data_IF_515804677553
#
_entry.id   IF_515804677553
#
_cell.length_a   1.000
_cell.length_b   1.000
_cell.length_c   1.000
_cell.angle_alpha   90.00
_cell.angle_beta   90.00
_cell.angle_gamma   90.00
#
_symmetry.space_group_name_H-M   'P 1'
#
loop_
_entity.id
_entity.type
_entity.pdbx_description
1 polymer ?
#
# COMPACT_ATOMS: atom_id res chain seq x y z
N UNK A 1 7.75 -51.81 12.20
CA UNK A 1 8.64 -51.76 13.32
C UNK A 1 9.70 -52.39 12.54
N UNK A 2 11.14 -52.14 12.93
CA UNK A 2 11.49 -51.57 14.01
C UNK A 2 12.40 -50.42 13.34
N UNK A 3 12.74 -48.58 14.41
CA UNK A 3 13.43 -48.51 14.69
C UNK A 3 15.32 -48.35 14.56
N UNK A 4 16.53 -47.43 14.32
CA UNK A 4 16.52 -46.67 15.30
C UNK A 4 17.65 -45.95 14.78
N UNK A 5 17.78 -44.58 15.83
CA UNK A 5 19.06 -44.28 16.49
C UNK A 5 20.09 -43.32 15.40
N UNK A 6 20.91 -42.06 15.60
CA UNK A 6 21.07 -41.58 16.64
C UNK A 6 22.65 -40.82 16.31
N UNK A 7 23.05 -39.66 16.88
CA UNK A 7 23.78 -39.05 16.92
C UNK A 7 24.34 -37.70 16.90
N UNK A 8 24.35 -37.07 18.52
CA UNK A 8 24.53 -35.68 18.39
C UNK A 8 25.89 -35.65 18.41
N UNK A 9 26.51 -34.24 17.96
CA UNK A 9 27.96 -34.07 17.78
C UNK A 9 28.20 -32.39 18.19
N UNK A 10 28.49 -31.76 19.69
CA UNK A 10 29.44 -30.46 19.60
C UNK A 10 30.72 -30.07 19.25
N UNK A 11 30.91 -29.29 18.94
CA UNK A 11 31.53 -28.57 19.12
C UNK A 11 31.58 -27.10 18.73
N UNK A 12 32.12 -26.04 19.81
CA UNK A 12 32.61 -25.79 20.83
C UNK A 12 33.94 -25.24 20.22
N UNK A 13 33.75 -23.61 20.06
CA UNK A 13 34.58 -22.84 19.66
C UNK A 13 34.79 -21.21 20.15
N UNK A 14 35.03 -20.77 21.17
CA UNK A 14 35.18 -19.56 21.52
C UNK A 14 36.53 -18.88 21.37
N UNK A 15 37.06 -18.00 20.94
CA UNK A 15 38.11 -16.90 21.23
C UNK A 15 38.13 -15.81 21.05
N UNK A 16 38.79 -15.23 21.81
CA UNK A 16 38.63 -14.28 22.71
C UNK A 16 39.31 -12.92 22.17
N UNK A 17 39.10 -11.87 22.68
CA UNK A 17 39.71 -10.63 23.16
C UNK A 17 40.89 -9.82 22.45
N UNK A 18 40.92 -8.45 22.40
CA UNK A 18 41.64 -7.58 22.36
C UNK A 18 41.61 -6.36 21.68
N UNK A 19 41.53 -5.36 21.38
CA UNK A 19 42.16 -4.34 22.77
C UNK A 19 43.00 -3.37 22.31
N UNK A 20 42.11 -2.26 22.59
CA UNK A 20 43.36 -0.32 22.79
C UNK A 20 43.54 0.22 21.18
N UNK A 21 43.33 1.43 21.26
CA UNK A 21 43.30 2.26 21.84
C UNK A 21 43.86 3.46 21.51
N UNK A 22 43.92 5.03 21.28
CA UNK A 22 45.28 5.55 20.89
C UNK A 22 44.07 7.21 20.29
N UNK A 23 44.65 7.82 21.33
CA UNK A 23 44.25 9.28 21.85
C UNK A 23 44.53 10.59 20.44
N UNK A 24 44.01 11.56 20.70
CA UNK A 24 44.05 12.83 20.41
C UNK A 24 44.67 13.52 19.24
N UNK A 25 44.97 14.71 19.49
CA UNK A 25 45.48 16.27 18.64
C UNK A 25 44.82 16.82 17.99
N UNK A 26 43.71 17.82 18.23
CA UNK A 26 44.56 19.22 18.89
C UNK A 26 44.86 20.34 17.56
N UNK A 27 43.82 21.25 17.61
CA UNK A 27 44.68 22.71 17.19
C UNK A 27 44.42 22.90 15.71
N UNK A 28 44.03 24.36 15.31
CA UNK A 28 44.46 25.30 14.35
C UNK A 28 42.77 26.03 13.80
N UNK A 29 43.07 27.67 14.90
CA UNK A 29 42.47 28.54 14.67
C UNK A 29 43.26 29.48 13.57
N UNK A 30 42.53 30.19 12.55
CA UNK A 30 42.95 31.00 12.11
C UNK A 30 41.37 31.84 11.28
N UNK A 31 41.09 32.89 11.43
CA UNK A 31 40.14 33.57 10.77
C UNK A 31 40.27 34.43 9.43
N UNK A 32 39.57 34.67 9.00
CA UNK A 32 39.54 35.46 7.66
C UNK A 32 37.74 36.07 7.41
N UNK A 33 38.01 37.44 7.82
CA UNK A 33 36.76 37.92 7.57
C UNK A 33 36.43 38.87 6.21
N UNK A 34 35.31 38.46 5.20
CA UNK A 34 35.79 38.99 4.32
C UNK A 34 33.89 39.63 3.86
N UNK A 35 33.40 40.95 3.63
CA UNK A 35 32.36 41.39 3.34
C UNK A 35 31.82 40.79 2.23
N UNK A 36 30.39 40.96 2.50
CA UNK A 36 29.23 41.98 1.29
C UNK A 36 29.10 41.07 -0.08
N UNK A 37 27.18 40.53 0.10
CA UNK A 37 26.72 40.03 -1.36
C UNK A 37 25.66 39.42 -0.86
N UNK A 38 24.60 40.87 -0.89
CA UNK A 38 23.23 41.05 -1.17
C UNK A 38 22.79 40.36 -1.99
N UNK A 39 22.15 39.12 -1.74
CA UNK A 39 21.22 38.36 -3.08
C UNK A 39 20.25 37.80 -2.74
N UNK A 40 18.83 39.06 -2.23
CA UNK A 40 17.36 38.24 -2.44
C UNK A 40 16.85 37.40 -3.36
N UNK A 41 16.68 36.22 -2.74
CA UNK A 41 16.42 34.84 -3.33
C UNK A 41 15.74 34.57 -2.76
N UNK A 42 13.77 34.67 -2.39
CA UNK A 42 13.05 34.11 -1.40
C UNK A 42 12.24 32.84 -2.36
N UNK A 43 12.82 31.67 -1.37
CA UNK A 43 12.57 30.43 -1.92
C UNK A 43 11.63 30.31 -0.68
N UNK A 44 10.53 30.57 -0.93
CA UNK A 44 9.02 30.52 -0.63
C UNK A 44 8.86 28.99 -0.46
N UNK A 45 8.92 28.47 0.91
CA UNK A 45 8.41 26.95 1.18
C UNK A 45 6.79 27.54 1.19
N UNK A 46 6.33 26.77 -0.07
CA UNK A 46 4.83 26.54 0.32
C UNK A 46 4.48 25.74 1.32
N UNK A 47 4.07 25.97 2.55
CA UNK A 47 3.61 24.77 3.32
C UNK A 47 1.82 24.83 3.36
N UNK A 48 1.83 23.70 1.95
CA UNK A 48 0.39 23.72 1.43
C UNK A 48 0.07 22.73 2.95
N UNK A 49 -1.39 23.94 3.43
CA UNK A 49 -2.14 23.54 4.22
C UNK A 49 -3.55 23.20 3.26
N UNK A 50 -3.32 21.67 3.01
CA UNK A 50 -4.40 20.80 2.24
C UNK A 50 -5.94 21.57 2.35
N UNK A 51 -6.60 22.69 1.95
CA UNK A 51 -8.35 22.42 1.42
C UNK A 51 -8.20 21.55 0.67
N UNK A 52 -9.15 20.70 0.58
CA UNK A 52 -9.84 19.59 -0.62
C UNK A 52 -8.60 20.45 -2.03
N UNK A 53 -7.51 20.17 -2.75
CA UNK A 53 -6.76 20.88 -3.43
C UNK A 53 -7.13 20.38 -5.14
N UNK A 54 -7.50 21.34 -5.61
CA UNK A 54 -7.31 21.11 -6.97
C UNK A 54 -6.93 19.54 -7.58
N UNK A 55 -7.44 18.98 -8.19
CA UNK A 55 -6.71 17.62 -8.82
C UNK A 55 -5.69 17.80 -9.24
N UNK A 56 -4.70 16.81 -8.77
CA UNK A 56 -2.91 16.57 -9.34
C UNK A 56 -3.38 16.20 -10.85
N UNK A 57 -3.90 16.47 -11.93
CA UNK A 57 -3.75 15.83 -13.07
C UNK A 57 -2.91 14.89 -13.59
N UNK A 58 -3.07 14.30 -14.11
CA UNK A 58 -1.94 13.16 -15.19
C UNK A 58 -1.40 13.44 -16.42
N UNK A 59 -0.64 13.14 -17.23
CA UNK A 59 -0.27 13.57 -18.11
C UNK A 59 -0.96 13.19 -19.31
N UNK A 60 -1.96 11.99 -18.73
CA UNK A 60 -3.28 11.07 -19.62
C UNK A 60 -4.21 12.15 -19.74
N UNK A 61 -4.34 12.98 -19.42
CA UNK A 61 -5.94 14.06 -19.40
C UNK A 61 -5.98 14.77 -20.77
N UNK A 62 -7.33 14.50 -21.13
CA UNK A 62 -6.95 15.34 -22.78
C UNK A 62 -6.71 14.28 -23.60
N UNK A 63 -5.86 13.02 -23.30
CA UNK A 63 -5.42 12.30 -24.55
C UNK A 63 -6.93 11.07 -24.55
N UNK A 64 -6.83 10.64 -25.92
CA UNK A 64 -7.30 8.99 -26.60
C UNK A 64 -6.73 8.04 -25.61
N UNK A 65 -6.97 7.00 -24.90
CA UNK A 65 -5.97 6.38 -24.72
C UNK A 65 -5.40 5.12 -25.89
N UNK A 66 -4.36 4.97 -26.30
CA UNK A 66 -3.70 4.51 -27.40
C UNK A 66 -3.48 3.05 -27.11
N UNK A 67 -2.64 2.80 -26.25
CA UNK A 67 -2.24 1.10 -25.92
C UNK A 67 -3.19 0.89 -24.55
N UNK A 68 -3.16 1.21 -23.65
CA UNK A 68 -4.28 0.33 -22.87
C UNK A 68 -5.43 -0.31 -23.60
N UNK A 69 -6.19 -1.15 -22.88
CA UNK A 69 -7.53 -1.93 -23.59
C UNK A 69 -8.15 -1.71 -21.82
N UNK A 70 -8.76 -1.36 -21.86
CA UNK A 70 -10.21 -1.18 -20.82
C UNK A 70 -11.08 -3.03 -20.58
N UNK A 71 -10.32 -3.54 -19.46
CA UNK A 71 -11.05 -4.91 -19.25
C UNK A 71 -12.40 -4.90 -18.37
N UNK A 72 -13.39 -5.98 -19.81
CA UNK A 72 -14.76 -6.11 -19.68
C UNK A 72 -15.12 -6.55 -18.02
N UNK A 73 -16.60 -5.42 -17.69
CA UNK A 73 -16.52 -5.61 -16.36
C UNK A 73 -16.97 -7.20 -15.92
N UNK A 74 -16.82 -7.68 -14.73
CA UNK A 74 -16.46 -9.18 -14.22
C UNK A 74 -15.58 -10.40 -15.34
N UNK A 75 -14.93 -9.55 -15.97
CA UNK A 75 -13.83 -10.27 -17.02
C UNK A 75 -12.31 -9.99 -16.63
N UNK A 76 -11.82 -10.63 -16.42
CA UNK A 76 -10.22 -10.65 -16.14
C UNK A 76 -9.37 -10.45 -17.76
N UNK A 77 -10.04 -9.84 -18.74
CA UNK A 77 -9.35 -9.73 -20.03
C UNK A 77 -10.53 -8.54 -20.44
N UNK A 78 -9.60 -7.71 -21.76
CA UNK A 78 -8.27 -8.18 -22.06
C UNK A 78 -7.16 -7.55 -21.10
N UNK A 79 -6.09 -8.27 -20.96
CA UNK A 79 -4.56 -7.92 -20.60
C UNK A 79 -3.91 -6.69 -21.12
N UNK A 80 -3.16 -5.99 -20.44
CA UNK A 80 -2.24 -4.98 -21.02
C UNK A 80 -1.05 -5.71 -20.51
N UNK A 81 0.14 -4.85 -20.89
CA UNK A 81 1.28 -5.77 -20.70
C UNK A 81 2.46 -3.91 -20.67
N UNK A 82 3.70 -4.41 -19.59
CA UNK A 82 4.18 -3.59 -19.00
C UNK A 82 5.54 -4.00 -19.40
N UNK A 83 6.99 -3.55 -20.06
CA UNK A 83 8.31 -3.38 -19.49
C UNK A 83 9.18 -3.41 -18.44
N UNK A 84 9.16 -4.42 -18.26
CA UNK A 84 10.47 -4.19 -16.25
C UNK A 84 11.57 -4.97 -17.07
N UNK A 85 12.91 -4.11 -16.99
CA UNK A 85 13.74 -5.11 -16.84
C UNK A 85 14.00 -6.18 -17.94
N UNK A 86 13.14 -5.77 -19.23
CA UNK A 86 13.27 -6.45 -20.43
C UNK A 86 12.39 -7.50 -19.98
N UNK A 87 11.82 -7.81 -19.29
CA UNK A 87 10.59 -8.61 -19.15
C UNK A 87 9.44 -7.80 -18.95
N UNK A 88 8.24 -8.63 -20.04
CA UNK A 88 6.84 -8.48 -20.31
C UNK A 88 5.84 -8.58 -19.30
N UNK A 89 5.68 -8.01 -17.90
CA UNK A 89 4.93 -8.22 -17.29
C UNK A 89 2.96 -7.78 -17.73
N UNK A 90 2.69 -8.58 -17.12
CA UNK A 90 1.16 -8.31 -17.73
C UNK A 90 0.31 -7.68 -16.38
N UNK A 91 -0.87 -6.58 -16.64
CA UNK A 91 -1.79 -6.41 -15.80
C UNK A 91 -3.06 -6.12 -16.14
N UNK A 92 -4.26 -5.30 -15.35
CA UNK A 92 -5.35 -5.10 -15.70
C UNK A 92 -5.99 -3.99 -15.75
N UNK A 93 -6.65 -3.15 -16.64
CA UNK A 93 -7.21 -2.09 -16.07
C UNK A 93 -8.67 -1.57 -16.79
N UNK A 94 -9.44 -0.93 -15.83
CA UNK A 94 -10.55 -0.91 -16.32
C UNK A 94 -10.86 0.38 -15.58
N UNK A 95 -11.45 0.73 -16.45
CA UNK A 95 -12.62 2.25 -16.48
C UNK A 95 -13.59 2.43 -16.85
N UNK A 96 -14.66 3.02 -16.52
CA UNK A 96 -15.85 3.73 -16.46
C UNK A 96 -16.03 3.27 -18.28
N UNK A 97 -17.67 2.85 -18.44
CA UNK A 97 -17.82 2.99 -20.16
C UNK A 97 -17.81 4.46 -20.82
N UNK A 98 -18.26 5.47 -19.34
CA UNK A 98 -18.82 6.77 -19.71
C UNK A 98 -17.11 7.67 -19.70
N UNK A 99 -15.84 6.83 -19.89
CA UNK A 99 -14.76 7.52 -19.50
C UNK A 99 -14.65 8.92 -20.03
N UNK A 100 -14.30 10.20 -19.08
CA UNK A 100 -13.96 11.17 -20.25
C UNK A 100 -13.00 11.66 -19.68
N UNK A 101 -11.81 11.85 -20.79
CA UNK A 101 -10.70 12.10 -20.64
C UNK A 101 -10.26 13.39 -20.11
N UNK A 102 -11.34 14.52 -20.18
CA UNK A 102 -10.92 15.45 -19.33
C UNK A 102 -11.16 15.41 -17.88
N UNK A 103 -11.52 14.59 -17.31
CA UNK A 103 -11.85 14.60 -15.75
C UNK A 103 -11.02 13.72 -15.32
N UNK A 104 -10.32 13.85 -14.13
CA UNK A 104 -9.44 13.43 -13.59
C UNK A 104 -9.93 12.08 -12.56
N UNK A 105 -9.74 10.94 -13.07
CA UNK A 105 -10.22 9.67 -12.08
C UNK A 105 -9.58 9.55 -10.80
N UNK A 106 -9.93 9.15 -9.82
CA UNK A 106 -9.34 8.09 -8.79
C UNK A 106 -8.85 7.16 -9.26
N UNK A 107 -7.05 6.97 -8.38
CA UNK A 107 -6.77 5.01 -9.03
C UNK A 107 -7.07 4.14 -8.17
N UNK A 108 -7.51 3.28 -8.56
CA UNK A 108 -7.12 2.27 -7.28
C UNK A 108 -6.66 1.33 -7.81
N UNK A 109 -5.31 0.43 -7.19
CA UNK A 109 -5.09 -0.74 -7.48
C UNK A 109 -4.79 -1.71 -6.61
N UNK A 110 -5.28 -2.96 -7.14
CA UNK A 110 -5.28 -4.05 -6.01
C UNK A 110 -4.30 -4.85 -6.70
N UNK A 111 -3.65 -5.81 -5.41
CA UNK A 111 -3.17 -6.86 -5.61
C UNK A 111 -3.54 -8.35 -5.54
N UNK A 112 -3.76 -9.23 -6.15
CA UNK A 112 -4.29 -10.35 -6.13
C UNK A 112 -3.30 -11.39 -4.33
N UNK A 113 -4.03 -12.59 -4.68
CA UNK A 113 -3.70 -13.16 -2.64
C UNK A 113 -2.63 -14.31 -3.29
N UNK A 114 -1.81 -14.65 -2.53
CA UNK A 114 -1.21 -16.05 -2.92
C UNK A 114 -1.45 -17.05 -3.41
N UNK A 115 -0.69 -17.25 -4.39
CA UNK A 115 -1.55 -18.57 -5.70
C UNK A 115 -2.18 -17.82 -6.30
N UNK A 116 -3.04 -16.44 -6.28
CA UNK A 116 -3.96 -16.44 -6.93
C UNK A 116 -3.72 -15.65 -8.46
N UNK A 117 -4.08 -14.89 -9.60
CA UNK A 117 -3.93 -14.21 -10.75
C UNK A 117 -5.01 -12.48 -11.09
N UNK A 118 -4.58 -12.37 -11.86
CA UNK A 118 -5.35 -11.01 -12.62
C UNK A 118 -6.85 -11.83 -12.33
N UNK A 119 -7.56 -13.42 -12.13
CA UNK A 119 -8.50 -13.12 -12.43
C UNK A 119 -9.52 -12.92 -10.83
N UNK A 120 -8.22 -12.99 -9.61
CA UNK A 120 -9.00 -13.21 -8.77
C UNK A 120 -9.37 -11.68 -8.22
N UNK A 121 -8.97 -10.76 -8.79
CA UNK A 121 -9.85 -9.53 -7.63
C UNK A 121 -10.45 -8.12 -9.40
N UNK A 122 -9.44 -9.11 -10.21
CA UNK A 122 -9.75 -8.32 -11.72
C UNK A 122 -10.86 -8.16 -12.25
N UNK A 123 -11.92 -9.43 -11.28
CA UNK A 123 -13.51 -9.03 -11.79
C UNK A 123 -14.24 -7.91 -11.06
N UNK A 124 -14.43 -7.50 -9.82
CA UNK A 124 -14.83 -7.25 -8.93
C UNK A 124 -13.74 -5.80 -8.28
N UNK A 125 -12.86 -6.03 -8.28
CA UNK A 125 -11.48 -4.78 -7.63
C UNK A 125 -12.20 -4.98 -6.18
N UNK A 126 -12.44 -5.56 -5.42
CA UNK A 126 -12.76 -6.32 -4.18
C UNK A 126 -14.12 -5.93 -3.90
N UNK A 127 -14.74 -5.97 -4.97
CA UNK A 127 -16.47 -5.76 -4.51
C UNK A 127 -16.58 -4.16 -4.86
N UNK A 128 -15.45 -3.31 -4.37
CA UNK A 128 -15.35 -1.93 -5.32
C UNK A 128 -16.07 -1.40 -7.02
N UNK A 129 -16.19 -1.80 -7.26
CA UNK A 129 -16.61 -1.64 -8.74
C UNK A 129 -17.66 -1.09 -8.70
N UNK A 130 -19.00 -1.70 -8.19
CA UNK A 130 -20.18 -1.18 -8.15
C UNK A 130 -20.33 0.39 -7.43
N UNK A 131 -19.51 0.14 -6.50
CA UNK A 131 -20.01 1.35 -5.50
C UNK A 131 -18.77 2.40 -5.90
N UNK A 132 -18.08 2.45 -6.87
CA UNK A 132 -17.10 3.43 -7.65
C UNK A 132 -18.04 4.43 -8.16
N UNK A 133 -19.44 3.48 -8.99
CA UNK A 133 -20.16 4.74 -9.17
C UNK A 133 -19.57 5.94 -10.59
N UNK A 134 -18.82 4.90 -11.07
CA UNK A 134 -17.99 5.82 -12.35
C UNK A 134 -17.05 6.99 -11.97
N UNK A 135 -16.10 6.99 -11.08
CA UNK A 135 -15.71 8.02 -10.13
C UNK A 135 -14.25 7.32 -10.21
N UNK A 136 -13.58 5.58 -10.57
CA UNK A 136 -12.23 5.62 -10.46
C UNK A 136 -12.06 4.76 -11.31
N UNK A 137 -10.86 4.68 -11.70
CA UNK A 137 -10.15 3.99 -12.58
C UNK A 137 -9.28 2.73 -11.68
N UNK A 138 -9.27 1.25 -12.51
CA UNK A 138 -9.00 0.24 -11.34
C UNK A 138 -8.23 -0.54 -12.23
N UNK A 139 -6.84 -1.03 -11.59
CA UNK A 139 -5.70 -1.26 -11.88
C UNK A 139 -5.58 -2.76 -10.87
N UNK A 140 -5.47 -4.25 -11.28
CA UNK A 140 -5.27 -5.32 -11.12
C UNK A 140 -3.71 -5.60 -11.54
N UNK A 141 -2.77 -5.59 -10.31
CA UNK A 141 -1.18 -6.13 -10.70
C UNK A 141 -1.33 -7.66 -10.71
N UNK A 142 -0.09 -8.28 -11.31
CA UNK A 142 0.10 -9.81 -11.47
C UNK A 142 1.26 -9.91 -10.35
N UNK A 143 1.60 -10.89 -9.82
CA UNK A 143 3.03 -11.20 -9.47
C UNK A 143 3.90 -12.27 -10.00
N UNK A 144 4.95 -12.76 -10.43
CA UNK A 144 5.41 -13.21 -11.35
C UNK A 144 5.39 -14.70 -10.41
N UNK A 145 5.00 -16.19 -11.27
CA UNK A 145 4.68 -17.12 -10.66
C UNK A 145 3.58 -16.78 -9.42
N UNK A 146 3.08 -16.12 -9.58
CA UNK A 146 1.85 -15.86 -8.51
C UNK A 146 2.28 -15.71 -7.10
N UNK A 147 3.40 -15.25 -7.05
CA UNK A 147 4.28 -14.36 -5.89
C UNK A 147 4.93 -13.30 -5.72
N UNK A 148 5.24 -12.20 -4.88
CA UNK A 148 5.56 -10.74 -4.60
C UNK A 148 6.75 -11.00 -4.61
N UNK A 149 7.84 -10.27 -4.78
CA UNK A 149 9.02 -9.77 -4.36
C UNK A 149 9.26 -8.47 -4.29
N UNK A 150 9.61 -7.95 -3.20
CA UNK A 150 9.53 -6.14 -2.74
C UNK A 150 10.17 -5.57 -3.79
N UNK A 151 11.37 -5.39 -4.24
CA UNK A 151 12.55 -4.72 -5.15
C UNK A 151 11.88 -4.90 -6.51
N UNK A 152 11.72 -6.40 -6.91
CA UNK A 152 11.19 -6.70 -8.01
C UNK A 152 10.49 -6.30 -8.65
N UNK A 153 9.00 -6.33 -7.67
CA UNK A 153 7.79 -5.55 -7.81
C UNK A 153 7.20 -4.06 -7.62
N UNK A 154 8.34 -3.80 -7.08
CA UNK A 154 8.34 -2.19 -6.71
C UNK A 154 8.61 -1.46 -7.92
N UNK A 155 9.47 -1.82 -8.93
CA UNK A 155 9.88 -1.02 -10.39
C UNK A 155 8.43 -1.70 -11.16
N UNK A 156 8.03 -3.00 -10.85
CA UNK A 156 6.43 -2.82 -11.91
C UNK A 156 5.65 -2.43 -11.49
N UNK A 157 5.34 -1.65 -10.42
CA UNK A 157 4.38 -0.86 -9.77
C UNK A 157 4.25 0.50 -10.52
N UNK A 158 5.63 0.65 -10.41
CA UNK A 158 6.08 1.95 -10.49
C UNK A 158 5.75 2.27 -12.25
N UNK A 159 6.64 1.33 -13.12
CA UNK A 159 5.89 1.19 -14.25
C UNK A 159 4.08 1.22 -14.93
N UNK A 160 3.79 0.02 -14.28
CA UNK A 160 2.27 0.57 -14.73
C UNK A 160 1.67 1.91 -14.24
N UNK A 161 1.93 1.94 -13.07
CA UNK A 161 1.47 3.61 -12.66
C UNK A 161 1.33 4.55 -13.68
N UNK A 162 3.21 4.49 -14.17
CA UNK A 162 3.34 5.31 -15.41
C UNK A 162 2.44 5.52 -16.49
N UNK A 163 2.46 4.34 -17.06
CA UNK A 163 2.14 3.78 -18.39
C UNK A 163 0.18 3.96 -17.99
N UNK A 164 -0.39 4.20 -17.22
CA UNK A 164 -1.60 4.45 -16.70
C UNK A 164 -2.02 5.91 -16.47
N UNK A 165 -0.90 6.53 -16.10
CA UNK A 165 -1.53 8.48 -16.03
C UNK A 165 -0.33 8.34 -17.27
N UNK A 166 -0.02 8.29 -18.12
CA UNK A 166 0.59 8.84 -19.41
C UNK A 166 -0.84 8.31 -20.53
N UNK A 167 -1.62 7.87 -20.19
CA UNK A 167 -2.48 7.72 -20.87
C UNK A 167 -3.96 7.67 -20.79
N UNK A 168 -4.36 8.00 -19.11
CA UNK A 168 -5.53 8.35 -18.54
C UNK A 168 -5.52 9.51 -17.72
N UNK A 169 -6.96 10.05 -17.81
CA UNK A 169 -6.79 11.13 -16.84
C UNK A 169 -6.71 11.00 -15.44
N UNK A 170 -5.67 10.37 -14.69
CA UNK A 170 -5.81 10.38 -13.18
C UNK A 170 -5.56 11.44 -12.62
N UNK A 171 -6.20 12.05 -11.13
CA UNK A 171 -6.19 12.42 -9.59
C UNK A 171 -4.84 11.83 -9.46
N UNK A 172 -3.92 12.27 -9.60
CA UNK A 172 -2.23 11.53 -9.15
C UNK A 172 -2.43 12.12 -7.32
N UNK A 173 -3.16 12.80 -6.94
CA UNK A 173 -3.08 13.22 -5.20
C UNK A 173 -4.23 11.89 -4.59
N UNK A 174 -5.01 10.80 -5.78
CA UNK A 174 -5.92 9.88 -5.07
C UNK A 174 -5.67 8.58 -5.71
N UNK A 175 -4.76 8.01 -5.78
CA UNK A 175 -4.01 6.98 -5.53
C UNK A 175 -4.05 5.88 -4.38
N UNK A 176 -4.78 4.94 -4.69
CA UNK A 176 -4.90 4.05 -3.81
C UNK A 176 -4.25 2.79 -3.79
N UNK A 177 -3.97 1.67 -3.03
CA UNK A 177 -3.67 0.11 -2.84
C UNK A 177 -4.70 -0.68 -2.04
N UNK A 178 -5.04 -1.78 -2.72
CA UNK A 178 -5.37 -2.82 -1.65
C UNK A 178 -4.86 -3.90 -1.96
N UNK A 179 -4.65 -4.94 -0.68
CA UNK A 179 -3.69 -6.12 -0.80
C UNK A 179 -4.61 -7.23 -0.03
N UNK A 180 -4.88 -8.41 -0.07
CA UNK A 180 -4.95 -9.36 0.55
C UNK A 180 -3.48 -10.23 0.74
N UNK A 181 -3.59 -10.71 2.02
CA UNK A 181 -2.70 -11.85 2.47
C UNK A 181 -1.00 -11.24 2.59
N UNK A 182 -0.36 -11.90 2.17
CA UNK A 182 1.47 -11.44 1.47
C UNK A 182 1.03 -10.21 0.48
N UNK A 183 -0.07 -9.61 -0.09
CA UNK A 183 -0.12 -8.90 -0.66
C UNK A 183 -0.73 -7.40 0.13
N UNK A 184 -0.78 -7.10 1.08
CA UNK A 184 -1.03 -6.02 1.97
C UNK A 184 -0.07 -6.32 2.46
N UNK A 185 0.46 -6.82 2.83
CA UNK A 185 2.16 -6.65 3.26
C UNK A 185 3.24 -6.23 2.13
N UNK A 186 2.95 -6.55 0.53
CA UNK A 186 3.88 -5.83 -0.25
C UNK A 186 2.67 -4.50 -0.56
N UNK A 187 1.65 -4.37 -0.34
CA UNK A 187 0.89 -2.93 -0.30
C UNK A 187 1.44 -1.79 0.76
N UNK A 188 2.14 -2.62 2.02
CA UNK A 188 2.85 -1.41 2.98
C UNK A 188 4.29 -1.37 2.52
N UNK A 189 4.97 -2.08 1.69
CA UNK A 189 6.41 -2.22 1.45
C UNK A 189 6.29 -0.85 0.19
N UNK A 190 5.59 -1.35 -1.19
CA UNK A 190 5.19 0.06 -1.92
C UNK A 190 5.04 0.79 -1.05
N UNK A 191 3.90 1.03 -0.24
CA UNK A 191 4.14 2.70 -0.03
C UNK A 191 5.46 2.99 0.83
N UNK A 192 6.18 2.68 1.68
CA UNK A 192 6.61 2.86 2.95
C UNK A 192 8.04 3.33 1.52
N UNK A 193 7.98 2.34 0.28
CA UNK A 193 9.03 2.69 -0.72
C UNK A 193 9.09 3.82 -1.44
N UNK A 194 7.30 4.53 -1.67
CA UNK A 194 7.19 5.55 -2.27
C UNK A 194 6.78 6.61 -1.65
N UNK A 195 7.04 7.14 -0.33
CA UNK A 195 6.26 8.30 -0.06
C UNK A 195 5.97 9.36 -0.72
N UNK A 196 4.36 9.95 -0.49
CA UNK A 196 3.98 10.29 -1.50
C UNK A 196 3.12 10.34 -2.70
N UNK A 197 3.39 8.80 -2.82
CA UNK A 197 2.70 8.40 -4.56
C UNK A 197 1.42 7.87 -3.86
N UNK A 198 1.34 7.89 -2.73
CA UNK A 198 -0.50 6.84 -2.58
C UNK A 198 -0.95 7.94 -1.51
N UNK A 199 -2.59 8.02 -1.42
CA UNK A 199 -3.51 8.64 -0.70
C UNK A 199 -3.75 7.89 0.38
N UNK A 200 -3.35 6.13 -0.21
CA UNK A 200 -4.02 5.38 1.17
C UNK A 200 -3.85 4.13 0.72
N UNK A 201 -4.08 3.24 1.86
CA UNK A 201 -3.60 1.54 2.07
C UNK A 201 -4.96 1.08 2.56
N UNK A 202 -5.17 -0.21 1.88
CA UNK A 202 -6.12 -1.12 2.37
C UNK A 202 -5.49 -2.42 2.53
N UNK A 203 -5.11 -3.03 3.76
CA UNK A 203 -4.51 -4.41 3.95
C UNK A 203 -5.73 -5.00 4.92
N UNK A 204 -5.91 -6.14 3.96
CA UNK A 204 -6.74 -7.59 4.35
C UNK A 204 -5.67 -8.40 5.34
N UNK A 205 -5.90 -9.00 6.47
CA UNK A 205 -5.21 -10.53 6.72
C UNK A 205 -3.86 -10.37 6.48
N UNK A 206 -3.07 -9.43 6.68
CA UNK A 206 -1.52 -9.19 6.04
C UNK A 206 -0.41 -9.95 6.33
N UNK A 207 0.29 -10.42 5.34
CA UNK A 207 1.37 -11.38 6.26
C UNK A 207 2.13 -12.04 5.68
N UNK A 208 3.74 -12.37 5.92
CA UNK A 208 4.63 -13.37 5.06
C UNK A 208 5.44 -12.75 4.35
N UNK A 209 5.60 -10.93 4.51
CA UNK A 209 6.64 -9.63 3.84
C UNK A 209 7.12 -9.10 4.89
N UNK A 210 8.22 -8.94 5.13
CA UNK A 210 8.11 -8.23 6.02
C UNK A 210 9.09 -6.63 5.68
N UNK A 211 8.08 -5.63 6.12
CA UNK A 211 8.86 -4.64 5.75
C UNK A 211 9.97 -4.09 6.52
N UNK A 212 11.05 -4.02 6.17
CA UNK A 212 12.54 -3.57 6.46
C UNK A 212 12.61 -2.77 8.01
N UNK A 213 13.15 -2.72 8.93
CA UNK A 213 13.06 -1.90 10.13
C UNK A 213 13.53 -0.59 9.58
N UNK A 214 14.64 -0.60 8.50
CA UNK A 214 15.30 0.85 8.07
C UNK A 214 14.51 1.05 7.63
N UNK A 215 13.38 0.56 6.95
CA UNK A 215 12.45 1.79 6.00
C UNK A 215 11.38 1.93 6.74
N UNK A 216 11.17 3.88 6.61
CA UNK A 216 10.57 4.91 7.51
C UNK A 216 9.20 5.02 6.44
N UNK A 217 7.80 4.50 7.00
CA UNK A 217 7.05 4.78 6.55
C UNK A 217 6.64 6.45 6.46
N UNK A 218 5.88 7.68 5.55
CA UNK A 218 5.58 8.74 5.81
C UNK A 218 3.78 8.49 5.65
N UNK A 219 3.53 9.32 6.63
CA UNK A 219 1.79 9.43 6.73
C UNK A 219 1.41 9.20 5.11
N UNK A 220 -0.06 8.26 5.63
CA UNK A 220 -0.61 7.73 4.43
C UNK A 220 -1.82 7.04 4.93
N UNK A 221 -2.91 7.54 4.49
CA UNK A 221 -4.17 6.90 5.37
C UNK A 221 -4.85 5.82 5.29
N UNK A 222 -4.82 5.03 6.46
CA UNK A 222 -4.58 3.38 6.38
C UNK A 222 -5.49 2.71 6.90
N UNK A 223 -6.17 1.81 6.23
CA UNK A 223 -7.27 0.61 6.85
C UNK A 223 -6.38 -0.65 6.65
N UNK A 224 -6.76 -1.15 8.04
CA UNK A 224 -6.42 -3.03 7.90
C UNK A 224 -7.72 -3.58 8.58
N UNK A 225 -7.27 -4.88 8.02
CA UNK A 225 -8.65 -6.21 8.80
C UNK A 225 -7.84 -7.38 9.10
N UNK A 226 -8.44 -7.82 10.33
CA UNK A 226 -7.88 -9.56 10.39
C UNK A 226 -8.92 -9.87 10.83
N UNK A 227 -9.25 -11.36 10.69
CA UNK A 227 -10.09 -12.18 11.50
C UNK A 227 -9.81 -12.70 13.04
N UNK A 228 -10.91 -12.71 14.03
CA UNK A 228 -10.34 -12.87 15.07
C UNK A 228 -9.83 -14.77 15.28
N UNK A 229 -9.76 -15.29 14.46
CA UNK A 229 -9.64 -16.49 14.07
C UNK A 229 -8.21 -16.98 14.19
N UNK A 230 -6.98 -15.78 13.25
CA UNK A 230 -6.11 -15.47 12.72
C UNK A 230 -5.33 -15.22 13.85
N UNK A 231 -4.19 -15.87 13.98
CA UNK A 231 -2.78 -15.66 14.52
C UNK A 231 -1.83 -15.36 14.22
N UNK A 232 -0.81 -14.97 14.87
CA UNK A 232 0.11 -13.92 14.76
C UNK A 232 0.24 -13.22 13.15
N UNK A 233 -0.25 -12.98 12.62
CA UNK A 233 -0.50 -12.41 11.35
C UNK A 233 0.98 -10.59 10.86
N UNK A 234 1.22 -10.19 12.03
CA UNK A 234 1.27 -9.08 13.00
C UNK A 234 0.54 -7.63 11.99
N UNK A 235 -0.63 -7.81 11.45
CA UNK A 235 -1.80 -6.93 11.46
C UNK A 235 -1.35 -5.84 12.21
N UNK A 236 -1.46 -6.12 13.20
CA UNK A 236 -1.86 -4.97 14.53
C UNK A 236 -1.02 -3.99 14.53
N UNK A 237 0.18 -4.84 14.32
CA UNK A 237 1.75 -4.21 14.58
C UNK A 237 1.90 -3.22 13.51
N UNK A 238 1.42 -4.00 12.07
CA UNK A 238 1.00 -2.75 10.87
C UNK A 238 0.70 -1.42 11.02
N UNK A 239 -0.38 -1.72 11.29
CA UNK A 239 -1.65 -1.22 11.57
C UNK A 239 -1.09 0.14 12.76
N UNK A 240 -0.75 -0.61 13.56
CA UNK A 240 0.10 0.18 14.88
C UNK A 240 1.46 1.24 14.15
N UNK A 241 2.07 0.59 13.37
CA UNK A 241 3.13 1.61 12.59
C UNK A 241 2.56 2.47 11.57
N UNK A 242 1.50 2.36 11.16
CA UNK A 242 0.79 3.48 9.75
C UNK A 242 -0.05 4.63 11.46
N UNK A 243 -0.25 4.22 12.45
CA UNK A 243 -0.66 5.05 13.17
C UNK A 243 0.38 6.17 13.60
N UNK A 244 1.32 5.33 14.02
CA UNK A 244 2.73 6.03 14.90
C UNK A 244 3.14 6.99 13.77
N UNK A 245 3.10 6.77 12.22
CA UNK A 245 3.95 7.41 11.02
C UNK A 245 2.70 8.66 11.20
N UNK A 246 1.42 8.41 11.33
CA UNK A 246 0.44 9.19 11.08
C UNK A 246 0.26 10.22 12.19
N UNK A 247 1.24 9.69 13.62
CA UNK A 247 0.92 10.89 14.69
C UNK A 247 -0.29 10.65 15.24
N UNK A 248 -1.03 9.12 15.42
CA UNK A 248 -2.47 8.85 15.80
C UNK A 248 -2.23 8.18 17.61
N UNK A 249 -3.19 8.61 18.09
CA UNK A 249 -3.24 8.04 19.78
C UNK A 249 -3.18 6.51 19.66
N UNK A 250 -2.24 5.81 20.15
CA UNK A 250 -1.68 4.21 20.10
C UNK A 250 -3.02 3.77 21.48
N UNK A 251 -3.80 3.03 21.10
CA UNK A 251 -4.85 2.35 22.11
C UNK A 251 -5.00 0.71 21.55
N UNK A 252 -5.27 0.29 22.34
CA UNK A 252 -6.41 -1.24 22.37
C UNK A 252 -7.26 -1.24 21.86
N UNK A 253 -7.47 -1.66 20.27
CA UNK A 253 -8.85 -1.35 19.96
C UNK A 253 -9.50 -2.69 19.99
N UNK A 254 -10.92 -2.49 20.12
CA UNK A 254 -12.33 -3.50 19.95
C UNK A 254 -11.62 -4.79 19.31
N UNK A 255 -12.00 -6.31 19.81
CA UNK A 255 -12.45 -6.86 18.45
C UNK A 255 -13.64 -7.84 18.56
N UNK A 256 -14.07 -8.25 17.55
CA UNK A 256 -15.51 -8.22 16.86
C UNK A 256 -16.14 -9.27 18.12
N UNK A 257 -17.20 -9.28 18.33
CA UNK A 257 -17.70 -10.25 18.70
C UNK A 257 -18.10 -11.32 17.61
N UNK A 258 -18.92 -13.09 18.21
CA UNK A 258 -19.02 -13.96 17.38
C UNK A 258 -20.39 -13.45 16.12
N UNK A 259 -20.20 -13.73 15.09
CA UNK A 259 -20.80 -13.59 14.01
C UNK A 259 -20.73 -11.83 13.33
N UNK A 260 -20.19 -11.01 13.98
CA UNK A 260 -20.06 -9.90 13.96
C UNK A 260 -18.61 -9.13 13.29
N UNK A 261 -18.50 -7.96 12.58
CA UNK A 261 -17.13 -7.06 12.74
C UNK A 261 -17.52 -5.66 13.54
N UNK A 262 -15.95 -5.27 13.65
CA UNK A 262 -16.21 -3.86 14.26
C UNK A 262 -14.84 -3.04 13.28
N UNK A 263 -15.09 -1.92 12.78
CA UNK A 263 -14.25 -0.79 12.17
C UNK A 263 -13.97 0.60 13.30
N UNK A 264 -12.72 0.07 13.82
CA UNK A 264 -12.70 1.51 14.71
C UNK A 264 -11.37 2.63 14.20
N UNK A 265 -11.55 3.73 13.90
CA UNK A 265 -10.74 4.59 13.74
C UNK A 265 -10.35 4.85 14.94
N UNK A 266 -8.77 4.96 14.51
CA UNK A 266 -7.40 5.40 15.67
C UNK A 266 -8.33 7.26 15.93
N UNK A 267 -7.72 7.61 17.04
CA UNK A 267 -7.83 8.85 17.63
C UNK A 267 -6.67 9.92 17.08
N UNK A 268 -6.80 11.05 17.24
CA UNK A 268 -5.73 12.12 16.89
C UNK A 268 -4.67 12.06 15.82
N UNK A 269 -5.48 11.68 14.95
CA UNK A 269 -4.52 11.40 13.82
C UNK A 269 -4.02 12.88 13.19
N UNK A 270 -2.86 12.87 12.31
CA UNK A 270 -2.54 13.78 11.45
C UNK A 270 -3.92 13.98 10.67
N UNK A 271 -4.06 15.24 10.58
CA UNK A 271 -5.04 16.17 9.31
C UNK A 271 -4.95 15.38 8.30
N UNK A 272 -6.01 14.40 7.85
CA UNK A 272 -5.92 14.42 6.16
C UNK A 272 -5.37 12.80 6.60
N UNK A 273 -4.42 12.28 7.54
CA UNK A 273 -4.24 10.78 7.20
C UNK A 273 -4.95 9.93 8.35
N UNK A 274 -6.30 9.33 8.37
CA UNK A 274 -6.90 8.50 9.07
C UNK A 274 -6.41 7.31 9.16
N UNK A 275 -6.20 6.46 10.39
CA UNK A 275 -5.91 5.29 10.29
C UNK A 275 -7.18 4.28 10.92
N UNK A 276 -7.81 3.43 10.46
CA UNK A 276 -8.98 2.15 10.64
C UNK A 276 -8.70 1.05 10.91
N UNK A 277 -8.83 0.46 12.08
CA UNK A 277 -8.91 -0.95 12.38
C UNK A 277 -10.21 -1.70 12.34
N UNK A 278 -9.96 -2.94 11.73
CA UNK A 278 -10.95 -3.63 11.67
C UNK A 278 -11.22 -4.82 11.89
N UNK A 279 -11.76 -5.44 12.67
CA UNK A 279 -11.62 -6.72 13.18
C UNK A 279 -13.34 -7.59 13.25
N UNK A 280 -13.12 -8.62 12.71
CA UNK A 280 -14.11 -9.31 12.38
C UNK A 280 -14.48 -10.82 12.73
N UNK A 281 -15.13 -11.53 12.96
CA UNK A 281 -15.57 -12.83 13.27
C UNK A 281 -15.06 -13.64 11.93
N UNK A 282 -13.83 -14.60 11.85
CA UNK A 282 -13.91 -15.12 10.47
C UNK A 282 -12.28 -15.68 10.64
N UNK A 283 -11.55 -16.56 9.76
CA UNK A 283 -10.61 -16.20 9.86
C UNK A 283 -9.89 -15.91 8.09
N UNK A 284 -8.85 -16.31 7.19
CA UNK A 284 -8.27 -15.90 6.61
C UNK A 284 -8.88 -15.43 5.33
N UNK A 285 -9.32 -14.17 5.23
CA UNK A 285 -10.45 -14.33 4.26
C UNK A 285 -9.73 -12.78 3.47
N UNK A 286 -10.35 -12.29 1.89
CA UNK A 286 -9.96 -11.37 1.52
C UNK A 286 -11.31 -10.46 0.76
N UNK A 287 -12.54 -11.06 1.32
CA UNK A 287 -13.66 -10.59 1.72
C UNK A 287 -13.85 -11.24 2.47
N UNK A 288 -14.54 -10.88 3.66
CA UNK A 288 -14.68 -11.40 4.90
C UNK A 288 -16.20 -11.47 5.28
N UNK A 289 -16.29 -12.96 5.97
CA UNK A 289 -18.24 -13.50 5.78
C UNK A 289 -18.75 -12.30 6.04
N UNK A 290 -19.89 -12.17 5.48
CA UNK A 290 -21.10 -10.78 6.14
C UNK A 290 -21.49 -11.40 7.28
N UNK A 291 -21.92 -10.30 8.35
CA UNK A 291 -22.69 -10.06 9.58
C UNK A 291 -23.79 -11.47 9.75
N UNK A 292 -23.75 -12.07 11.05
CA UNK A 292 -25.58 -12.26 11.07
C UNK A 292 -26.41 -11.48 10.84
N UNK A 293 -27.31 -12.11 9.94
CA UNK A 293 -28.59 -11.41 9.27
C UNK A 293 -28.30 -10.35 8.64
N UNK A 294 -26.91 -10.40 7.90
CA UNK A 294 -27.09 -9.00 6.65
C UNK A 294 -26.62 -10.22 5.34
N UNK A 295 -27.12 -9.64 4.17
CA UNK A 295 -27.32 -10.21 2.93
C UNK A 295 -25.58 -10.35 2.08
N UNK A 296 -24.94 -9.26 2.45
CA UNK A 296 -23.42 -9.43 1.78
C UNK A 296 -22.28 -8.85 2.66
N UNK A 297 -20.93 -9.02 2.61
CA UNK A 297 -19.79 -8.59 3.49
C UNK A 297 -20.18 -7.12 3.82
N UNK A 298 -19.41 -6.72 5.02
CA UNK A 298 -19.39 -5.76 5.19
C UNK A 298 -18.08 -5.10 4.55
N UNK A 299 -17.44 -5.23 4.30
CA UNK A 299 -15.89 -4.92 3.96
C UNK A 299 -15.93 -4.40 2.52
N UNK A 300 -16.35 -4.56 1.70
CA UNK A 300 -16.54 -3.22 0.46
C UNK A 300 -16.99 -2.10 0.21
N UNK A 301 -18.25 -2.03 1.08
CA UNK A 301 -18.52 -0.60 1.92
C UNK A 301 -17.76 -0.07 2.87
N UNK A 302 -17.11 -0.19 4.04
CA UNK A 302 -16.53 -0.53 4.82
C UNK A 302 -14.99 0.44 3.63
N UNK A 303 -14.78 -0.26 3.31
CA UNK A 303 -13.42 0.51 2.33
C UNK A 303 -14.25 1.49 1.48
N UNK A 304 -14.86 1.68 0.70
CA UNK A 304 -15.18 2.24 0.18
C UNK A 304 -15.59 4.14 0.80
N UNK A 305 -16.70 3.44 2.10
CA UNK A 305 -16.60 4.51 3.16
C UNK A 305 -15.41 5.39 3.54
N UNK A 306 -14.52 4.53 3.91
CA UNK A 306 -12.71 4.79 3.82
C UNK A 306 -12.12 5.87 2.64
N UNK A 307 -11.77 5.16 1.38
CA UNK A 307 -11.56 5.58 0.31
C UNK A 307 -12.19 6.80 -0.13
N UNK A 308 -12.76 6.99 -0.34
CA UNK A 308 -14.16 7.75 -1.15
C UNK A 308 -14.06 9.06 -0.39
N UNK A 309 -13.84 9.57 0.68
CA UNK A 309 -13.70 10.84 0.82
C UNK A 309 -12.21 11.28 1.00
N UNK A 310 -11.45 10.73 0.37
CA UNK A 310 -10.00 11.32 0.48
C UNK A 310 -10.26 11.73 -1.03
#
# INVERSE_FOLDING_TARGET
APQASGGASKTGGTVDSGGAGGTAGSTGKTGGSATGGSATGGNGGSTSTGTPGEAKRSDGCGKTPSTLKSATVGQASPVNNVSVGGASRQFLVRWPSNYDNSKPYRLHIGLHGANGDLTENGKDNYGLWSLSKDSTVFVTLAGVNKLWDGPRDLVYADEVIKQVESELCIDKSRVFLEGFSMRAAMCWFLTCSRPGVFRGVVGHSGGGVSIPSSLTCEPVAYLGSLGTGESGNGQNTQTDRFAKANECTIETLPKASTGKHVCTPYKDCKDGFPVTWCSFDGGHNSIPPKDSGASTSWMPQAVWDFISPL
#
